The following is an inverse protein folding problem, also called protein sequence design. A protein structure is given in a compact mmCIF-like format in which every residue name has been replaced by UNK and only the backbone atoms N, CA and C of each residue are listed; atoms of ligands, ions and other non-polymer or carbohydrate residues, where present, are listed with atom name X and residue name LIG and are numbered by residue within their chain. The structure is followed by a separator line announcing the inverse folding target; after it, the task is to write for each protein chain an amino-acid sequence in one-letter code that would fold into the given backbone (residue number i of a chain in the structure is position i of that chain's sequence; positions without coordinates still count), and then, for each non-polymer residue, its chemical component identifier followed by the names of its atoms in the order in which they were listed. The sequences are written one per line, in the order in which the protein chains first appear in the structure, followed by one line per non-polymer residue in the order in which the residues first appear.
data_IF_536807148162
#
_entry.id   IF_536807148162
#
_cell.length_a   1.000
_cell.length_b   1.000
_cell.length_c   1.000
_cell.angle_alpha   90.00
_cell.angle_beta   90.00
_cell.angle_gamma   90.00
#
_symmetry.space_group_name_H-M   'P 1'
#
loop_
_entity.id
_entity.type
_entity.pdbx_description
1 polymer ?
#
# COMPACT_ATOMS: atom_id res chain seq x y z
N UNK A 1 -13.13 -0.33 1.19
CA UNK A 1 -13.23 -0.54 2.85
C UNK A 1 -14.03 0.12 2.98
N UNK A 2 -14.61 1.42 3.31
CA UNK A 2 -15.68 2.18 3.72
C UNK A 2 -17.02 1.50 3.26
N UNK A 3 -17.24 1.65 2.11
CA UNK A 3 -18.57 1.36 1.29
C UNK A 3 -18.74 -0.08 2.00
N UNK A 4 -18.22 -1.05 1.60
CA UNK A 4 -18.50 -2.49 2.19
C UNK A 4 -17.98 -2.84 3.96
N UNK A 5 -18.49 -1.60 4.54
CA UNK A 5 -17.91 -2.17 5.77
C UNK A 5 -19.58 -2.71 6.44
N UNK A 6 -19.52 -3.67 7.51
CA UNK A 6 -21.04 -4.35 7.38
C UNK A 6 -21.13 -5.77 8.03
N UNK A 7 -21.76 -6.74 8.15
CA UNK A 7 -22.78 -6.88 7.30
C UNK A 7 -24.10 -6.12 7.64
N UNK A 8 -23.65 -5.77 8.89
CA UNK A 8 -25.39 -5.04 9.80
C UNK A 8 -25.08 -3.60 10.47
N UNK A 9 -23.61 -3.41 10.84
CA UNK A 9 -23.55 -2.23 11.57
C UNK A 9 -22.15 -1.14 10.83
N UNK A 10 -22.90 -1.45 9.68
CA UNK A 10 -21.99 -0.79 8.42
C UNK A 10 -22.52 0.12 7.58
N UNK A 11 -22.06 0.45 6.45
CA UNK A 11 -22.53 1.12 5.06
C UNK A 11 -23.35 0.33 4.21
N UNK A 12 -22.45 -1.46 3.67
CA UNK A 12 -22.85 -2.20 3.34
C UNK A 12 -23.28 -2.59 1.38
N UNK A 13 -23.15 -1.01 1.21
CA UNK A 13 -23.34 -0.45 -0.06
C UNK A 13 -22.56 -1.25 -1.33
N UNK A 14 -21.82 -1.70 -1.15
CA UNK A 14 -21.16 -2.94 -1.97
C UNK A 14 -20.00 -3.85 -1.25
N UNK A 15 -20.43 -5.10 -2.44
CA UNK A 15 -19.85 -6.72 -1.82
C UNK A 15 -18.43 -6.51 -2.18
N UNK A 16 -17.62 -6.97 -1.74
CA UNK A 16 -16.13 -7.86 -2.30
C UNK A 16 -16.29 -9.11 -1.94
N UNK A 17 -15.43 -9.67 -3.04
CA UNK A 17 -15.31 -11.16 -3.16
C UNK A 17 -14.72 -11.49 -1.88
N UNK A 18 -15.16 -12.50 -1.31
CA UNK A 18 -14.30 -13.09 -0.39
C UNK A 18 -13.42 -14.04 -0.66
N UNK A 19 -11.66 -13.70 -0.06
CA UNK A 19 -10.61 -14.43 -0.50
C UNK A 19 -9.68 -15.02 0.69
N UNK A 20 -10.44 -14.60 1.75
CA UNK A 20 -10.02 -15.99 2.82
C UNK A 20 -10.87 -15.45 3.70
N UNK A 21 -11.05 -16.66 4.56
CA UNK A 21 -11.24 -16.39 6.38
C UNK A 21 -11.07 -15.14 6.91
N UNK A 22 -12.18 -14.14 7.52
CA UNK A 22 -11.40 -13.10 7.73
C UNK A 22 -10.93 -13.46 9.44
N UNK A 23 -11.53 -14.14 9.88
CA UNK A 23 -11.31 -14.44 11.72
C UNK A 23 -11.64 -16.32 11.74
N UNK A 24 -10.44 -16.03 13.15
CA UNK A 24 -10.55 -17.88 12.84
C UNK A 24 -11.87 -18.54 14.49
N UNK A 25 -12.04 -17.06 14.96
CA UNK A 25 -13.20 -17.16 16.04
C UNK A 25 -14.91 -16.38 15.40
N UNK A 26 -14.40 -15.89 14.14
CA UNK A 26 -15.81 -15.79 13.79
C UNK A 26 -16.21 -16.53 12.23
N UNK A 27 -17.12 -17.22 12.48
CA UNK A 27 -17.24 -17.92 10.87
C UNK A 27 -18.44 -16.88 10.31
N UNK A 28 -17.85 -16.74 8.82
CA UNK A 28 -18.18 -16.42 8.09
C UNK A 28 -18.21 -14.96 8.10
N UNK A 29 -17.08 -14.10 8.99
CA UNK A 29 -16.54 -13.01 8.85
C UNK A 29 -15.07 -12.76 7.47
N UNK A 30 -15.67 -11.92 6.89
CA UNK A 30 -14.48 -11.24 5.60
C UNK A 30 -14.29 -10.04 6.05
N UNK A 31 -12.90 -9.66 5.67
CA UNK A 31 -12.19 -8.43 5.64
C UNK A 31 -11.76 -8.19 4.23
N UNK A 32 -11.95 -6.87 4.01
CA UNK A 32 -11.67 -6.27 3.06
C UNK A 32 -10.15 -6.16 2.45
N UNK A 33 -9.44 -7.51 2.43
CA UNK A 33 -8.11 -7.47 2.69
C UNK A 33 -7.33 -7.30 1.23
N UNK A 34 -7.83 -7.51 0.23
CA UNK A 34 -7.34 -6.70 -1.51
C UNK A 34 -6.48 -5.51 -0.83
N UNK A 35 -8.12 -4.43 -0.95
CA UNK A 35 -7.56 -2.94 -0.28
C UNK A 35 -6.93 -2.77 0.62
N UNK A 36 -6.72 -3.43 1.62
CA UNK A 36 -5.43 -3.59 2.58
C UNK A 36 -4.26 -3.43 2.39
N UNK A 37 -4.04 -4.32 1.38
CA UNK A 37 -2.86 -4.55 0.91
C UNK A 37 -2.42 -3.80 0.00
N UNK A 38 -3.38 -3.40 -0.95
CA UNK A 38 -3.10 -2.29 -1.82
C UNK A 38 -3.26 -0.70 -1.18
N UNK A 39 -3.31 -0.72 -0.30
CA UNK A 39 -3.16 0.58 0.87
C UNK A 39 -1.70 0.31 1.12
N UNK A 40 -1.33 -0.87 1.72
CA UNK A 40 0.30 -1.26 2.40
C UNK A 40 0.87 -0.69 1.45
N UNK A 41 0.90 -1.41 0.14
CA UNK A 41 1.52 -1.02 -0.75
C UNK A 41 1.77 0.46 -1.13
N UNK A 42 1.23 1.34 -1.68
CA UNK A 42 0.87 2.87 -1.84
C UNK A 42 1.99 3.54 -0.77
N UNK A 43 1.55 3.18 0.65
CA UNK A 43 1.94 4.13 1.38
C UNK A 43 4.02 3.33 1.02
N UNK A 44 4.17 2.17 0.99
CA UNK A 44 5.54 1.49 0.36
C UNK A 44 5.92 2.81 -0.53
N UNK A 45 5.13 2.52 -1.24
CA UNK A 45 5.48 3.54 -2.54
C UNK A 45 6.08 4.97 -2.11
N UNK A 46 5.12 5.39 -1.35
CA UNK A 46 5.01 7.10 -1.15
C UNK A 46 6.65 7.05 0.14
N UNK A 47 7.17 6.01 0.50
CA UNK A 47 8.24 6.24 0.97
C UNK A 47 9.19 6.54 0.13
N UNK A 48 9.01 5.52 -1.11
CA UNK A 48 10.31 5.10 -1.91
C UNK A 48 10.17 6.60 -2.81
N UNK A 49 9.41 7.95 -2.74
CA UNK A 49 9.69 8.47 -3.73
C UNK A 49 10.33 9.65 -2.58
N UNK A 50 9.78 9.72 -1.67
CA UNK A 50 11.01 10.73 -0.62
C UNK A 50 12.21 10.36 -0.65
N UNK A 51 12.72 9.33 -0.69
CA UNK A 51 13.97 8.56 -0.36
C UNK A 51 14.58 8.74 -2.04
N UNK A 52 13.96 9.19 -3.17
CA UNK A 52 14.41 8.93 -4.27
C UNK A 52 14.27 10.87 -4.83
N UNK A 53 13.29 11.49 -3.76
CA UNK A 53 13.92 12.71 -3.52
C UNK A 53 15.00 13.50 -3.03
N UNK A 54 14.71 13.09 -1.92
CA UNK A 54 16.35 12.87 -0.90
C UNK A 54 17.70 12.57 -2.20
N UNK A 55 17.31 11.31 -2.28
CA UNK A 55 18.85 11.06 -3.11
C UNK A 55 19.23 12.07 -4.22
N UNK A 56 18.09 12.41 -4.90
CA UNK A 56 17.81 13.43 -5.93
C UNK A 56 18.70 14.59 -5.69
N UNK A 57 18.46 15.29 -4.83
CA UNK A 57 18.99 16.79 -4.10
C UNK A 57 20.14 16.45 -3.60
N UNK A 58 20.91 15.37 -3.63
CA UNK A 58 22.44 15.35 -2.90
C UNK A 58 23.53 15.10 -3.55
N UNK A 59 23.23 15.59 -5.11
CA UNK A 59 23.51 15.78 -6.38
C UNK A 59 25.11 16.68 -5.94
N UNK A 60 26.66 16.28 -6.30
CA UNK A 60 27.37 16.61 -5.80
C UNK A 60 28.02 17.55 -7.39
N UNK A 61 28.07 18.99 -7.84
CA UNK A 61 28.78 18.74 -8.72
C UNK A 61 28.38 18.05 -9.93
N UNK A 62 29.28 18.05 -10.44
CA UNK A 62 29.09 17.27 -11.90
C UNK A 62 28.50 15.71 -11.72
N UNK A 63 28.44 14.95 -11.03
CA UNK A 63 27.59 13.75 -10.58
C UNK A 63 26.80 13.45 -9.22
N UNK A 64 25.72 12.69 -9.67
CA UNK A 64 25.14 12.10 -8.37
C UNK A 64 25.31 10.35 -8.27
N UNK A 65 26.38 10.25 -7.02
CA UNK A 65 26.47 8.92 -6.68
C UNK A 65 25.13 8.51 -6.04
N UNK A 66 24.18 8.61 -5.69
CA UNK A 66 22.73 7.82 -5.07
C UNK A 66 22.28 7.06 -6.05
N UNK A 67 22.69 7.36 -7.44
CA UNK A 67 22.01 6.72 -8.15
C UNK A 67 21.56 4.74 -8.39
N UNK A 68 22.23 4.33 -7.21
CA UNK A 68 22.11 2.93 -7.38
C UNK A 68 20.49 3.17 -6.28
N UNK A 69 20.79 3.63 -4.82
CA UNK A 69 19.25 3.34 -4.64
C UNK A 69 17.78 4.20 -5.17
N UNK A 70 18.28 5.54 -6.06
CA UNK A 70 17.53 6.07 -6.82
C UNK A 70 16.62 5.07 -7.54
N UNK A 71 17.45 4.37 -8.30
CA UNK A 71 16.81 3.23 -9.44
C UNK A 71 16.58 1.90 -8.81
N UNK A 72 16.90 1.97 -7.40
CA UNK A 72 16.07 0.85 -6.62
C UNK A 72 15.03 1.06 -6.72
N UNK A 73 14.70 2.19 -5.59
CA UNK A 73 13.04 2.14 -5.47
C UNK A 73 12.25 2.56 -6.64
N UNK A 74 12.80 2.94 -7.51
CA UNK A 74 11.88 3.54 -8.58
C UNK A 74 11.17 2.28 -9.39
N UNK A 75 12.26 0.57 -9.61
CA UNK A 75 12.06 -0.49 -9.95
C UNK A 75 11.02 -1.21 -8.97
N UNK A 76 11.62 -0.99 -7.68
CA UNK A 76 10.58 -1.54 -6.47
C UNK A 76 9.20 -1.52 -6.68
N UNK A 77 9.10 -0.17 -6.90
CA UNK A 77 7.63 0.45 -6.70
C UNK A 77 6.68 0.66 -7.18
#
# INVERSE_FOLDING_TARGET
RLMASGPRVGLAEIMLPARQPGSSIMPGKVNPVMPEVINQIAFQVIGNDHTICLASEAGQLELNVMEPVLVFNLLQS
#
